data_IF_985371708530
#
_entry.id   IF_985371708530
#
_cell.length_a   1.000
_cell.length_b   1.000
_cell.length_c   1.000
_cell.angle_alpha   90.00
_cell.angle_beta   90.00
_cell.angle_gamma   90.00
#
_symmetry.space_group_name_H-M   'P 1'
#
loop_
_entity.id
_entity.type
_entity.pdbx_description
1 polymer ?
#
# COMPACT_ATOMS: atom_id res chain seq x y z
N UNK A 1 -7.46 -12.81 30.83
CA UNK A 1 -7.34 -11.45 30.37
C UNK A 1 -6.53 -11.67 28.96
N UNK A 2 -7.03 -12.05 27.47
CA UNK A 2 -6.17 -12.02 26.43
C UNK A 2 -5.37 -10.00 26.41
N UNK A 3 -4.79 -9.94 26.95
CA UNK A 3 -3.77 -8.93 26.99
C UNK A 3 -2.85 -9.01 25.16
N UNK A 4 -2.46 -7.70 25.09
CA UNK A 4 -1.74 -8.22 23.94
C UNK A 4 -2.71 -8.06 22.32
N UNK A 5 -2.88 -7.12 21.60
CA UNK A 5 -2.57 -6.47 20.12
C UNK A 5 -3.49 -7.78 19.63
N UNK A 6 -4.73 -8.25 20.14
CA UNK A 6 -5.21 -9.79 19.61
C UNK A 6 -5.30 -9.73 17.99
N UNK A 7 -5.01 -9.32 17.23
CA UNK A 7 -5.04 -9.21 15.66
C UNK A 7 -3.86 -9.19 15.14
N UNK A 8 -2.81 -8.59 15.74
CA UNK A 8 -1.70 -8.09 14.73
C UNK A 8 -0.74 -9.15 14.55
N UNK A 9 -0.36 -9.84 13.43
CA UNK A 9 0.25 -11.11 13.66
C UNK A 9 1.94 -10.71 13.71
N UNK A 10 2.33 -9.61 13.28
CA UNK A 10 3.73 -8.85 13.02
C UNK A 10 3.89 -7.58 14.10
N UNK A 11 3.79 -7.39 14.97
CA UNK A 11 3.54 -6.13 15.94
C UNK A 11 4.50 -5.61 15.69
N UNK A 12 6.59 -5.97 15.60
CA UNK A 12 7.39 -5.33 14.97
C UNK A 12 7.52 -4.24 13.68
N UNK A 13 6.84 -5.29 12.85
CA UNK A 13 6.35 -4.67 11.60
C UNK A 13 5.19 -3.40 12.15
N UNK A 14 4.23 -2.99 12.42
CA UNK A 14 3.01 -3.15 12.64
C UNK A 14 3.59 -1.44 13.19
N UNK A 15 4.37 -1.63 14.65
CA UNK A 15 4.75 -0.35 14.81
C UNK A 15 5.90 0.52 14.32
N UNK A 16 6.93 0.02 13.48
CA UNK A 16 7.76 0.69 12.49
C UNK A 16 7.20 0.91 11.47
N UNK A 17 5.46 0.73 10.86
CA UNK A 17 5.16 1.95 10.03
C UNK A 17 3.89 2.86 10.86
N UNK A 18 3.93 2.72 11.90
CA UNK A 18 3.37 3.70 12.60
C UNK A 18 4.21 5.09 13.04
N UNK A 19 5.47 4.61 12.91
CA UNK A 19 6.31 5.44 13.29
C UNK A 19 6.84 5.99 11.76
N UNK A 20 6.61 5.52 10.89
CA UNK A 20 6.69 5.68 9.65
C UNK A 20 4.53 7.12 9.08
N UNK A 21 4.30 7.02 9.81
CA UNK A 21 3.03 7.77 9.88
C UNK A 21 1.85 7.01 8.99
N UNK A 22 1.76 5.67 8.79
CA UNK A 22 0.85 5.62 8.80
C UNK A 22 -0.08 5.27 9.52
N UNK A 23 -1.64 4.89 8.68
CA UNK A 23 -2.49 5.48 9.70
C UNK A 23 -2.51 3.63 10.65
N UNK A 24 -3.35 3.20 11.69
CA UNK A 24 -3.43 1.99 12.35
C UNK A 24 -3.80 1.04 11.82
N UNK A 25 -5.18 1.14 10.80
CA UNK A 25 -5.59 0.43 9.76
C UNK A 25 -4.88 -0.13 9.14
N UNK A 26 -4.23 0.64 8.31
CA UNK A 26 -3.27 0.54 7.23
C UNK A 26 -2.06 -0.54 7.63
N UNK A 27 -1.33 -0.16 8.81
CA UNK A 27 -0.69 -0.89 9.56
C UNK A 27 -0.59 -2.15 10.16
N UNK A 28 -1.96 -2.31 10.29
CA UNK A 28 -2.37 -3.58 10.81
C UNK A 28 -2.47 -4.24 9.52
N UNK A 29 -3.12 -4.15 8.18
CA UNK A 29 -3.41 -4.90 7.24
C UNK A 29 -2.03 -5.61 6.72
N UNK A 30 -0.94 -4.29 6.78
CA UNK A 30 0.01 -4.81 6.23
C UNK A 30 0.90 -5.45 6.80
N UNK A 31 1.25 -5.78 8.64
CA UNK A 31 1.38 -6.45 9.56
C UNK A 31 0.73 -7.93 9.36
N UNK A 32 -0.16 -8.05 8.92
CA UNK A 32 -1.12 -9.05 8.95
C UNK A 32 -0.80 -10.14 7.45
N UNK A 33 -0.73 -9.34 6.24
CA UNK A 33 -0.21 -10.03 5.20
C UNK A 33 1.03 -10.43 4.76
N UNK A 34 1.29 -11.32 5.37
CA UNK A 34 2.74 -12.06 5.21
C UNK A 34 3.48 -12.03 4.13
N UNK A 35 2.63 -12.09 2.77
CA UNK A 35 3.29 -12.24 1.45
C UNK A 35 2.85 -10.73 0.66
N UNK A 36 2.39 -9.32 1.58
CA UNK A 36 2.68 -8.04 0.77
C UNK A 36 3.42 -8.28 0.23
N UNK A 37 4.80 -8.16 0.57
CA UNK A 37 6.09 -7.81 -0.24
C UNK A 37 5.68 -8.44 -1.47
N UNK A 38 5.50 -10.19 -1.58
CA UNK A 38 5.39 -10.84 -2.64
C UNK A 38 4.32 -10.15 -3.69
N UNK A 39 3.34 -10.54 -2.88
CA UNK A 39 1.83 -9.43 -4.02
C UNK A 39 2.43 -8.48 -4.77
N UNK A 40 2.82 -7.14 -3.84
CA UNK A 40 2.40 -6.52 -4.47
C UNK A 40 4.34 -6.29 -5.65
N UNK A 41 5.62 -7.22 -5.80
CA UNK A 41 6.38 -7.14 -6.20
C UNK A 41 6.01 -7.74 -7.89
N UNK A 42 5.33 -8.61 -7.42
CA UNK A 42 3.81 -9.39 -8.70
C UNK A 42 3.11 -9.06 -9.28
N UNK A 43 2.22 -7.93 -8.93
CA UNK A 43 1.30 -6.79 -9.05
C UNK A 43 2.46 -6.27 -10.42
N UNK A 44 3.51 -5.46 -9.81
CA UNK A 44 4.29 -4.25 -10.17
C UNK A 44 4.93 -4.86 -11.68
N UNK A 45 5.10 -5.96 -12.16
CA UNK A 45 5.63 -6.93 -13.15
C UNK A 45 4.11 -7.50 -14.33
N UNK A 46 3.09 -7.40 -13.71
CA UNK A 46 1.77 -7.26 -14.74
C UNK A 46 0.80 -6.31 -15.62
N UNK A 47 1.84 -5.13 -15.63
CA UNK A 47 1.15 -4.32 -15.56
C UNK A 47 1.47 -3.79 -17.40
N UNK A 48 0.29 -4.13 -17.86
CA UNK A 48 -0.20 -3.60 -19.46
C UNK A 48 -1.01 -2.04 -19.52
N UNK A 49 -1.58 -1.98 -18.27
CA UNK A 49 -2.48 -1.15 -18.33
C UNK A 49 -2.05 0.10 -17.49
N UNK A 50 -1.92 1.48 -18.39
CA UNK A 50 -1.56 2.52 -17.79
C UNK A 50 -1.86 3.12 -16.41
N UNK A 51 -3.20 2.63 -15.61
CA UNK A 51 -3.71 2.87 -14.78
C UNK A 51 -3.03 1.60 -13.39
N UNK A 52 -2.12 0.50 -13.75
CA UNK A 52 -1.83 -0.32 -12.88
C UNK A 52 -0.32 0.51 -12.71
N UNK A 53 0.30 0.17 -11.39
CA UNK A 53 1.70 0.03 -11.02
C UNK A 53 2.28 2.03 -11.00
N UNK A 54 3.03 2.07 -9.84
CA UNK A 54 3.89 3.11 -10.01
C UNK A 54 3.00 4.50 -9.01
N UNK A 55 3.83 5.20 -8.56
CA UNK A 55 3.02 6.25 -7.84
C UNK A 55 2.53 7.58 -8.60
N UNK A 56 1.75 8.11 -8.44
CA UNK A 56 1.79 9.42 -9.12
C UNK A 56 2.76 10.30 -9.57
N UNK A 57 3.51 10.59 -8.81
CA UNK A 57 4.83 11.32 -8.91
C UNK A 57 5.79 10.88 -9.76
N UNK A 58 6.23 9.09 -9.97
CA UNK A 58 6.45 8.55 -11.06
C UNK A 58 6.07 8.62 -12.35
N UNK A 59 4.42 8.80 -12.20
CA UNK A 59 4.02 8.55 -13.67
C UNK A 59 4.05 10.25 -14.06
N UNK A 60 4.01 11.18 -12.92
CA UNK A 60 3.73 12.56 -13.75
C UNK A 60 5.52 12.19 -13.97
N UNK A 61 6.66 11.96 -13.76
CA UNK A 61 8.08 12.28 -13.55
C UNK A 61 8.49 11.63 -14.99
N UNK A 62 7.36 10.65 -15.37
CA UNK A 62 7.58 9.78 -16.46
C UNK A 62 6.60 10.40 -18.07
N UNK A 63 6.42 11.83 -17.26
CA UNK A 63 5.80 12.78 -18.37
C UNK A 63 4.23 11.93 -18.87
N UNK A 64 3.66 11.25 -17.97
CA UNK A 64 1.98 10.58 -18.36
C UNK A 64 1.28 11.64 -17.54
N UNK A 65 0.67 12.69 -18.20
CA UNK A 65 -0.66 13.34 -17.85
C UNK A 65 -1.69 12.58 -17.45
N UNK A 66 -2.09 13.16 -15.79
CA UNK A 66 -2.63 12.26 -14.61
C UNK A 66 -3.73 11.86 -15.84
N UNK A 67 -4.74 10.53 -14.75
CA UNK A 67 -6.00 10.32 -15.52
C UNK A 67 -7.14 11.42 -15.43
N UNK A 68 -8.07 11.47 -16.40
CA UNK A 68 -9.49 12.20 -16.83
C UNK A 68 -9.73 12.43 -15.15
N UNK A 69 -9.74 13.89 -15.12
CA UNK A 69 -10.68 14.36 -13.88
C UNK A 69 -11.93 13.66 -13.34
N UNK A 70 -12.11 13.20 -12.67
CA UNK A 70 -13.91 12.73 -12.23
C UNK A 70 -14.48 13.90 -12.74
N UNK A 71 -15.39 13.55 -13.83
CA UNK A 71 -16.57 14.25 -14.17
C UNK A 71 -17.29 13.98 -13.19
N UNK A 72 -17.47 16.02 -12.90
CA UNK A 72 -18.89 16.02 -11.98
C UNK A 72 -19.86 16.05 -11.90
N UNK A 73 -20.70 15.01 -11.55
CA UNK A 73 -22.05 15.43 -11.84
C UNK A 73 -22.41 16.28 -10.94
#
# INVERSE_FOLDING_TARGET
>A
MPSKSANVKNEKQYEALKDKGMSKQRAARISNASKSSEHGGKQSGKGGDSSQGGTTAQKKKAGRKGGKAASKS
#
